data_IF_982067952532
#
_entry.id   IF_982067952532
#
_cell.length_a   1.000
_cell.length_b   1.000
_cell.length_c   1.000
_cell.angle_alpha   90.00
_cell.angle_beta   90.00
_cell.angle_gamma   90.00
#
_symmetry.space_group_name_H-M   'P 1'
#
loop_
_entity.id
_entity.type
_entity.pdbx_description
1 polymer ?
#
# COMPACT_ATOMS: atom_id res chain seq x y z
N UNK A 1 5.59 7.77 6.30
CA UNK A 1 4.53 7.27 7.68
C UNK A 1 3.98 6.82 6.65
N UNK A 2 2.88 5.10 6.99
CA UNK A 2 2.05 4.70 6.67
C UNK A 2 0.98 4.94 5.96
N UNK A 3 0.39 6.47 6.96
CA UNK A 3 -0.52 7.58 6.24
C UNK A 3 -0.34 8.14 4.77
N UNK A 4 0.74 8.12 4.72
CA UNK A 4 0.81 8.68 2.98
C UNK A 4 0.61 7.74 2.00
N UNK A 5 0.30 6.62 2.31
CA UNK A 5 -0.54 5.52 1.00
C UNK A 5 -1.82 5.86 1.09
N UNK A 6 -2.28 7.04 1.95
CA UNK A 6 -3.93 7.25 2.07
C UNK A 6 -3.94 8.58 1.48
N UNK A 7 -3.36 9.26 1.82
CA UNK A 7 -3.09 10.87 1.88
C UNK A 7 -2.16 11.43 1.18
N UNK A 8 -2.47 12.34 0.15
CA UNK A 8 -1.64 12.77 -0.91
C UNK A 8 -0.79 14.08 -0.26
N UNK A 9 -0.86 14.81 0.82
CA UNK A 9 -0.65 15.41 0.97
C UNK A 9 -0.11 15.40 3.00
N UNK A 10 -0.09 14.21 3.10
CA UNK A 10 -0.27 13.80 4.66
C UNK A 10 1.41 14.38 5.09
N UNK A 11 2.69 14.30 4.79
CA UNK A 11 3.35 14.98 5.19
C UNK A 11 3.49 16.42 5.35
N UNK A 12 2.99 17.12 4.62
CA UNK A 12 2.34 18.91 4.95
C UNK A 12 1.62 18.95 5.71
N UNK A 13 0.35 18.09 6.01
CA UNK A 13 -0.53 18.38 7.05
C UNK A 13 -0.65 17.10 7.92
N UNK A 14 0.27 16.39 8.49
CA UNK A 14 0.54 15.67 9.68
C UNK A 14 0.22 15.88 11.24
N UNK A 15 0.42 17.47 11.17
CA UNK A 15 0.05 17.99 12.66
C UNK A 15 -1.35 18.82 12.55
N UNK A 16 -1.59 18.83 11.03
CA UNK A 16 -3.29 19.39 11.32
C UNK A 16 -4.57 18.34 10.98
N UNK A 17 -5.45 18.91 10.27
CA UNK A 17 -6.74 18.15 10.16
C UNK A 17 -6.55 17.30 8.71
N UNK A 18 -5.69 16.74 8.57
CA UNK A 18 -5.27 15.90 7.83
C UNK A 18 -6.55 14.26 7.04
N UNK A 19 -6.96 13.92 8.76
CA UNK A 19 -8.12 13.20 8.08
C UNK A 19 -9.54 14.11 7.37
N UNK A 20 -9.70 14.99 6.61
CA UNK A 20 -10.60 16.04 6.38
C UNK A 20 -10.64 15.62 5.16
N UNK A 21 -9.24 16.07 4.32
CA UNK A 21 -8.40 15.65 3.18
C UNK A 21 -8.95 14.13 2.13
N UNK A 22 -9.70 14.10 1.18
CA UNK A 22 -9.97 13.54 0.43
C UNK A 22 -9.26 11.96 0.53
N UNK A 23 -9.86 11.09 1.09
CA UNK A 23 -8.85 9.78 1.02
C UNK A 23 -8.93 8.94 -0.14
N UNK A 24 -7.68 8.72 -1.11
CA UNK A 24 -7.63 7.55 -1.48
C UNK A 24 -7.02 6.28 -0.87
N UNK A 25 -7.80 4.96 -1.26
CA UNK A 25 -8.50 3.60 -0.87
C UNK A 25 -7.63 3.05 -1.53
N UNK A 26 -6.29 2.43 -0.87
CA UNK A 26 -5.46 1.41 -1.03
C UNK A 26 -5.38 0.17 -1.37
N UNK A 27 -5.39 -1.15 -2.44
CA UNK A 27 -5.63 -2.37 -1.98
C UNK A 27 -4.36 -2.60 -1.29
N UNK A 28 -5.30 -4.37 -0.76
CA UNK A 28 -4.60 -4.72 0.58
C UNK A 28 -4.11 -5.88 -0.44
N UNK A 29 -2.70 -6.35 -0.18
CA UNK A 29 -1.50 -7.33 -0.82
C UNK A 29 -1.34 -8.39 0.45
N UNK A 30 -1.73 -9.66 0.28
CA UNK A 30 -1.13 -10.52 1.55
C UNK A 30 -0.32 -11.11 1.49
N UNK A 31 1.37 -11.30 1.50
CA UNK A 31 2.06 -12.02 1.56
C UNK A 31 2.80 -12.74 3.08
N UNK A 32 3.10 -13.76 3.05
CA UNK A 32 3.60 -14.65 4.22
C UNK A 32 5.13 -14.30 4.26
N UNK A 33 5.74 -14.62 2.97
CA UNK A 33 6.90 -15.41 2.40
C UNK A 33 7.61 -13.78 2.28
N UNK A 34 8.80 -13.72 3.20
CA UNK A 34 9.62 -12.56 3.49
C UNK A 34 10.66 -12.18 1.77
N UNK A 35 10.70 -13.02 1.40
CA UNK A 35 11.28 -13.30 -0.10
C UNK A 35 10.22 -12.61 -1.21
N UNK A 36 9.22 -13.33 -1.74
CA UNK A 36 8.38 -13.04 -2.02
C UNK A 36 7.84 -11.23 -2.12
N UNK A 37 7.52 -10.71 -0.64
CA UNK A 37 7.28 -9.62 -0.16
C UNK A 37 8.66 -8.50 -0.74
N UNK A 38 9.68 -9.15 -0.65
CA UNK A 38 10.57 -8.13 -1.29
C UNK A 38 11.20 -8.24 -2.70
N UNK A 39 10.43 -9.14 -3.12
CA UNK A 39 10.82 -9.37 -4.73
C UNK A 39 9.14 -8.15 -5.47
N UNK A 40 8.31 -8.31 -4.65
CA UNK A 40 7.42 -7.79 -4.74
C UNK A 40 7.19 -6.17 -4.72
N UNK A 41 8.13 -5.34 -3.79
CA UNK A 41 8.72 -4.54 -3.02
C UNK A 41 9.26 -3.72 -4.47
N UNK A 42 10.64 -4.52 -5.33
CA UNK A 42 11.04 -4.11 -6.33
C UNK A 42 10.15 -3.86 -7.59
N UNK A 43 9.53 -4.82 -7.83
CA UNK A 43 8.44 -4.79 -8.93
C UNK A 43 8.24 -3.38 -8.63
N UNK A 44 6.92 -3.51 -7.57
CA UNK A 44 6.51 -1.71 -7.12
C UNK A 44 7.27 -0.70 -7.99
N UNK A 45 8.24 -0.51 -6.99
CA UNK A 45 9.48 0.38 -7.74
C UNK A 45 9.98 0.48 -8.80
N UNK A 46 10.01 -0.68 -9.59
CA UNK A 46 10.25 -0.61 -11.18
C UNK A 46 9.20 -0.33 -11.56
N UNK A 47 7.54 0.09 -10.87
CA UNK A 47 6.95 0.51 -11.74
C UNK A 47 6.77 2.08 -11.52
N UNK A 48 7.54 2.76 -10.72
CA UNK A 48 7.48 3.89 -10.24
C UNK A 48 6.53 4.16 -9.17
N UNK A 49 6.78 2.72 -8.23
CA UNK A 49 5.91 3.33 -6.99
C UNK A 49 6.49 3.81 -6.15
N UNK A 50 5.97 4.84 -5.09
CA UNK A 50 7.18 5.43 -3.56
C UNK A 50 6.65 4.85 -2.61
N UNK A 51 7.82 4.16 -2.28
CA UNK A 51 7.71 3.28 -0.71
C UNK A 51 7.56 4.30 0.28
N UNK A 52 6.71 4.54 1.27
CA UNK A 52 6.66 5.41 2.28
C UNK A 52 6.96 4.91 3.81
N UNK A 53 6.50 2.96 3.64
CA UNK A 53 7.32 2.69 4.96
C UNK A 53 7.54 1.05 4.33
N UNK A 54 8.49 0.47 4.86
CA UNK A 54 9.01 -0.93 5.03
C UNK A 54 9.58 -1.47 5.92
N UNK A 55 9.00 -2.34 6.89
CA UNK A 55 9.35 -2.68 8.43
C UNK A 55 9.58 -4.25 8.21
N UNK A 56 9.15 -4.97 7.07
CA UNK A 56 8.84 -6.26 7.03
C UNK A 56 8.15 -7.40 8.04
N UNK A 57 7.68 -6.83 9.15
CA UNK A 57 7.26 -6.83 10.18
C UNK A 57 5.78 -8.01 9.92
N UNK A 58 5.00 -7.53 9.18
CA UNK A 58 3.66 -7.90 9.09
C UNK A 58 3.91 -8.13 7.40
N UNK A 59 2.78 -9.69 7.38
CA UNK A 59 2.26 -9.47 6.07
C UNK A 59 1.63 -9.16 4.90
N UNK A 60 1.24 -8.04 5.07
CA UNK A 60 0.23 -6.99 4.57
C UNK A 60 0.64 -5.67 4.11
N UNK A 61 0.44 -5.58 3.29
CA UNK A 61 0.77 -4.34 2.28
C UNK A 61 0.07 -3.92 1.54
N UNK A 62 0.02 -2.37 2.01
CA UNK A 62 -1.16 -1.63 1.28
C UNK A 62 -0.42 -0.90 0.24
N UNK A 63 -0.66 -1.15 -1.05
CA UNK A 63 -0.73 -0.30 -2.50
C UNK A 63 -1.39 0.09 -3.14
N UNK A 64 -1.49 1.76 -3.13
CA UNK A 64 -2.42 2.92 -3.70
C UNK A 64 -1.97 2.65 -4.87
N UNK A 65 -2.69 2.85 -6.03
CA UNK A 65 -2.45 3.05 -7.68
C UNK A 65 -2.67 4.40 -7.76
N UNK A 66 -3.52 4.99 -7.24
CA UNK A 66 -3.51 6.44 -7.76
C UNK A 66 -2.57 7.44 -7.16
N UNK A 67 -2.31 7.28 -5.97
CA UNK A 67 -1.19 7.81 -5.49
C UNK A 67 0.00 7.51 -5.95
N UNK A 68 0.24 6.26 -6.73
CA UNK A 68 1.60 5.16 -6.79
C UNK A 68 2.53 5.07 -5.70
N UNK A 69 1.54 5.02 -4.72
CA UNK A 69 2.45 4.76 -3.02
C UNK A 69 2.02 2.99 -2.65
N UNK A 70 3.02 2.97 -2.12
CA UNK A 70 2.52 1.83 -1.25
C UNK A 70 3.51 1.45 0.40
N UNK A 71 3.27 1.10 1.05
CA UNK A 71 3.87 0.37 2.56
C UNK A 71 3.44 -0.63 3.39
N UNK A 72 4.58 -1.11 4.17
CA UNK A 72 3.54 -2.65 5.00
C UNK A 72 3.27 -2.50 6.15
N UNK A 73 2.73 -2.73 6.68
CA UNK A 73 1.71 -2.59 8.10
C UNK A 73 2.59 -2.94 8.75
N UNK A 74 2.75 -2.25 10.24
CA UNK A 74 3.13 -2.82 11.27
C UNK A 74 2.83 -3.73 12.15
N UNK A 75 1.59 -4.11 12.21
CA UNK A 75 0.88 -5.04 12.76
C UNK A 75 -0.60 -5.71 12.46
N UNK A 76 -1.02 -6.40 13.33
CA UNK A 76 -2.36 -6.71 12.71
C UNK A 76 -3.06 -5.78 13.11
N UNK A 77 -4.09 -4.58 12.43
CA UNK A 77 -5.13 -3.30 12.86
C UNK A 77 -5.73 -3.74 11.30
N UNK A 78 -7.32 -3.41 11.80
CA UNK A 78 -8.23 -2.56 10.80
C UNK A 78 -7.98 -1.41 9.68
N UNK A 79 -7.60 -2.01 8.20
CA UNK A 79 -7.35 -1.10 7.51
C UNK A 79 -8.29 -0.73 6.23
N UNK A 80 -8.75 0.46 5.79
CA UNK A 80 -9.69 0.48 4.90
C UNK A 80 -8.42 0.13 3.52
N UNK A 81 -9.19 -1.01 2.72
CA UNK A 81 -8.93 -1.60 1.37
C UNK A 81 -9.93 -1.60 0.88
N UNK A 82 -9.97 -1.12 -0.56
CA UNK A 82 -10.67 -1.55 -1.59
C UNK A 82 -11.40 -3.06 -1.13
N UNK A 83 -12.54 -3.17 -1.96
CA UNK A 83 -13.75 -4.21 -1.29
C UNK A 83 -13.15 -5.04 0.13
N UNK A 84 -12.47 -4.57 1.00
CA UNK A 84 -11.67 -5.22 1.98
C UNK A 84 -11.23 -6.69 1.76
N UNK A 85 -10.95 -6.64 0.49
CA UNK A 85 -10.00 -7.61 -0.13
C UNK A 85 -8.62 -7.78 0.22
N UNK A 86 -8.19 -9.05 0.34
CA UNK A 86 -6.75 -9.37 0.56
C UNK A 86 -6.03 -10.05 -0.56
N UNK A 87 -5.83 -9.45 -1.24
CA UNK A 87 -4.84 -9.85 -2.74
C UNK A 87 -4.00 -10.69 -2.79
N UNK A 88 -3.30 -11.58 -3.19
CA UNK A 88 -2.39 -12.34 -3.12
C UNK A 88 -1.62 -11.53 -4.54
N UNK A 89 -0.01 -11.67 -4.08
CA UNK A 89 0.75 -10.82 -5.27
C UNK A 89 0.15 -10.97 -6.76
N UNK A 90 0.07 -12.13 -7.17
CA UNK A 90 -0.32 -12.52 -8.16
C UNK A 90 -1.65 -12.10 -8.84
N UNK A 91 -2.81 -12.01 -7.81
CA UNK A 91 -4.08 -11.29 -7.95
C UNK A 91 -4.13 -9.80 -8.18
N UNK A 92 -3.29 -9.65 -7.40
CA UNK A 92 -3.17 -7.91 -7.87
C UNK A 92 -2.68 -7.55 -8.82
N UNK A 93 -1.90 -8.22 -9.35
CA UNK A 93 -0.87 -8.00 -10.60
C UNK A 93 -1.54 -8.15 -11.79
N UNK A 94 -2.46 -9.47 -11.54
CA UNK A 94 -3.46 -9.90 -12.99
C UNK A 94 -4.54 -8.87 -12.80
N UNK A 95 -5.40 -8.58 -11.81
CA UNK A 95 -6.67 -7.79 -11.86
C UNK A 95 -6.49 -6.20 -11.53
N UNK A 96 -5.33 -5.42 -10.84
CA UNK A 96 -5.08 -4.49 -10.51
C UNK A 96 -4.15 -3.30 -11.57
N UNK A 97 -2.94 -4.49 -11.70
CA UNK A 97 -1.78 -3.89 -12.63
C UNK A 97 -1.92 -4.03 -14.03
N UNK A 98 -2.04 -4.82 -14.37
CA UNK A 98 -2.00 -5.43 -15.96
C UNK A 98 -3.82 -5.42 -16.50
N UNK A 99 -4.47 -4.48 -15.65
CA UNK A 99 -5.68 -3.93 -16.49
C UNK A 99 -5.40 -2.48 -17.15
N UNK A 100 -5.32 -2.66 -18.20
CA UNK A 100 -4.87 -1.10 -19.37
C UNK A 100 -6.65 -1.26 -20.04
#
# INVERSE_FOLDING_TARGET
MLMEVYYEHYQENCRGAYWEEPISIPYGVYERDRKARNSFYGYLTSKGFKCVTWNNDYPLILVNTELKRFGLIYRACAHKCVDSRKYTIQEFKDEVLNIK
#
